data_IF_886916613474
#
_entry.id   IF_886916613474
#
_cell.length_a   1.000
_cell.length_b   1.000
_cell.length_c   1.000
_cell.angle_alpha   90.00
_cell.angle_beta   90.00
_cell.angle_gamma   90.00
#
_symmetry.space_group_name_H-M   'P 1'
#
loop_
_entity.id
_entity.type
_entity.pdbx_description
1 polymer ?
#
# COMPACT_ATOMS: atom_id res chain seq x y z
N UNK A 1 -17.34 11.64 -4.16
CA UNK A 1 -16.26 11.48 -3.69
C UNK A 1 -15.45 12.97 -4.42
N UNK A 2 -15.45 14.43 -3.16
CA UNK A 2 -14.04 15.08 -3.55
C UNK A 2 -12.90 14.80 -3.06
N UNK A 3 -12.03 15.07 -3.59
CA UNK A 3 -10.27 15.28 -2.61
C UNK A 3 -10.57 15.16 -1.65
N UNK A 4 -11.14 16.27 -0.68
CA UNK A 4 -11.59 16.62 0.68
C UNK A 4 -12.01 15.17 1.64
N UNK A 5 -12.46 14.27 0.60
CA UNK A 5 -12.88 13.35 2.17
C UNK A 5 -11.49 11.94 2.21
N UNK A 6 -10.71 12.19 1.68
CA UNK A 6 -9.83 11.21 1.64
C UNK A 6 -8.16 11.55 2.26
N UNK A 7 -8.20 10.61 3.52
CA UNK A 7 -6.97 10.48 4.56
C UNK A 7 -5.53 9.89 3.92
N UNK A 8 -4.95 10.33 3.89
CA UNK A 8 -3.29 9.87 3.73
C UNK A 8 -2.94 8.78 4.32
N UNK A 9 -3.46 9.01 5.65
CA UNK A 9 -3.26 7.78 6.81
C UNK A 9 -4.04 6.27 6.42
N UNK A 10 -5.12 6.49 5.68
CA UNK A 10 -6.08 5.35 5.12
C UNK A 10 -5.43 4.72 3.86
N UNK A 11 -4.88 5.73 3.30
CA UNK A 11 -4.50 5.49 1.78
C UNK A 11 -3.00 4.53 2.24
N UNK A 12 -2.07 5.08 2.98
CA UNK A 12 -0.97 4.69 3.06
C UNK A 12 -1.11 3.15 3.63
N UNK A 13 -2.22 2.73 4.74
CA UNK A 13 -2.28 2.05 5.72
C UNK A 13 -2.67 1.01 4.35
N UNK A 14 -3.33 1.03 3.68
CA UNK A 14 -4.14 0.31 2.64
C UNK A 14 -3.07 -0.01 1.32
N UNK A 15 -2.32 0.75 1.17
CA UNK A 15 -1.32 0.76 0.59
C UNK A 15 -0.11 -0.45 0.27
N UNK A 16 0.51 -0.02 1.92
CA UNK A 16 1.19 -0.58 2.52
C UNK A 16 0.78 -2.67 2.25
N UNK A 17 -0.38 -2.95 3.13
CA UNK A 17 -0.82 -4.13 3.10
C UNK A 17 -1.06 -4.74 1.86
N UNK A 18 -1.22 -3.75 0.74
CA UNK A 18 -0.89 -4.91 -0.24
C UNK A 18 0.05 -5.23 -0.89
N UNK A 19 1.23 -4.48 -0.85
CA UNK A 19 2.55 -4.55 -1.07
C UNK A 19 3.50 -4.83 -0.29
N UNK A 20 3.15 -4.80 0.89
CA UNK A 20 4.00 -5.30 2.09
C UNK A 20 5.14 -6.78 1.62
N UNK A 21 4.34 -7.38 0.84
CA UNK A 21 5.70 -8.64 0.53
C UNK A 21 6.67 -7.99 -0.30
N UNK A 22 6.24 -6.94 -1.22
CA UNK A 22 7.30 -6.48 -2.10
C UNK A 22 7.84 -5.52 -1.36
N UNK A 23 7.45 -4.47 -0.57
CA UNK A 23 8.68 -3.72 0.03
C UNK A 23 9.22 -4.11 1.02
N UNK A 24 8.97 -5.20 1.89
CA UNK A 24 9.72 -5.34 3.21
C UNK A 24 10.79 -6.72 3.00
N UNK A 25 10.95 -6.74 1.93
CA UNK A 25 11.94 -8.00 1.39
C UNK A 25 11.83 -9.52 1.98
N UNK A 26 11.08 -10.15 0.94
CA UNK A 26 11.09 -12.06 1.01
C UNK A 26 10.41 -12.23 2.65
N UNK A 27 10.00 -13.40 2.92
CA UNK A 27 9.20 -14.21 4.05
C UNK A 27 9.31 -12.91 4.96
N UNK A 28 10.66 -12.81 5.51
CA UNK A 28 10.46 -11.60 6.64
C UNK A 28 9.79 -10.41 6.55
N UNK A 29 9.62 -10.07 5.01
CA UNK A 29 8.74 -8.92 4.60
C UNK A 29 7.06 -9.58 4.87
N UNK A 30 6.54 -10.28 4.94
CA UNK A 30 5.27 -10.77 5.41
C UNK A 30 4.73 -10.68 6.57
N UNK A 31 4.25 -9.65 7.22
CA UNK A 31 4.51 -9.65 8.36
C UNK A 31 4.01 -10.93 9.40
N UNK A 32 2.55 -11.18 8.76
CA UNK A 32 2.12 -13.10 9.05
C UNK A 32 2.50 -13.95 8.33
N UNK A 33 3.92 -14.36 7.88
CA UNK A 33 4.49 -15.44 7.11
C UNK A 33 3.65 -16.31 6.94
N UNK A 34 3.47 -17.19 5.93
CA UNK A 34 2.94 -18.28 5.57
C UNK A 34 3.37 -19.27 6.78
N UNK A 35 4.82 -19.00 6.84
CA UNK A 35 5.77 -19.92 7.60
C UNK A 35 4.94 -19.87 9.08
N UNK A 36 5.19 -18.28 9.71
CA UNK A 36 4.92 -17.97 10.86
C UNK A 36 3.14 -18.25 11.29
N UNK A 37 1.88 -17.94 10.54
CA UNK A 37 0.90 -18.18 10.69
C UNK A 37 0.81 -19.90 10.89
N UNK A 38 1.55 -20.55 9.93
CA UNK A 38 1.58 -22.21 10.09
C UNK A 38 1.85 -22.65 11.57
N UNK A 39 3.19 -21.86 11.65
CA UNK A 39 3.38 -22.32 13.15
C UNK A 39 2.43 -21.79 14.15
N UNK A 40 1.90 -20.88 13.96
CA UNK A 40 0.78 -20.82 15.35
C UNK A 40 -0.30 -21.34 14.75
N UNK A 41 -0.61 -21.54 14.13
CA UNK A 41 -2.02 -22.73 13.20
C UNK A 41 -1.44 -24.01 13.95
N UNK A 42 -0.38 -24.78 14.10
CA UNK A 42 0.23 -26.09 14.31
C UNK A 42 0.49 -25.86 15.71
N UNK A 43 0.46 -25.07 16.31
CA UNK A 43 0.90 -25.42 17.91
C UNK A 43 -0.39 -25.37 19.03
N UNK A 44 -0.42 -26.08 20.10
CA UNK A 44 -1.38 -26.94 20.82
C UNK A 44 -2.05 -25.28 21.70
N UNK A 45 -0.46 -24.63 22.27
CA UNK A 45 -1.30 -23.28 22.86
C UNK A 45 -0.50 -21.91 21.16
N UNK A 46 -0.53 -21.73 20.54
CA UNK A 46 -0.47 -20.83 19.96
C UNK A 46 -0.23 -19.01 20.53
N UNK A 47 -1.05 -18.90 21.49
CA UNK A 47 0.00 -17.67 22.34
C UNK A 47 1.02 -18.08 23.36
N UNK A 48 1.54 -19.00 23.08
CA UNK A 48 2.89 -19.44 23.67
C UNK A 48 4.11 -19.26 22.71
N UNK A 49 4.04 -19.20 21.61
CA UNK A 49 4.63 -19.12 20.62
C UNK A 49 5.06 -17.95 20.36
N UNK A 50 6.88 -17.47 20.19
CA UNK A 50 7.83 -16.85 20.22
C UNK A 50 7.13 -15.89 19.20
N UNK A 51 6.68 -14.36 19.23
CA UNK A 51 6.47 -13.51 18.22
C UNK A 51 5.17 -13.80 18.57
N UNK A 52 4.05 -14.61 18.88
CA UNK A 52 2.62 -14.08 18.52
C UNK A 52 1.86 -12.92 19.06
N UNK A 53 2.63 -12.39 20.04
CA UNK A 53 1.71 -11.22 20.40
C UNK A 53 2.23 -10.03 19.74
N UNK A 54 3.56 -10.14 20.02
CA UNK A 54 4.14 -8.96 19.00
C UNK A 54 3.49 -9.02 17.36
N UNK A 55 3.19 -10.34 17.07
CA UNK A 55 2.69 -9.94 15.39
C UNK A 55 1.74 -9.67 15.59
N UNK A 56 0.56 -9.98 16.73
CA UNK A 56 -0.70 -9.48 16.45
C UNK A 56 -0.39 -8.09 17.04
N UNK A 57 -0.09 -7.75 17.95
CA UNK A 57 0.68 -5.91 17.86
C UNK A 57 0.61 -5.01 17.01
N UNK A 58 1.46 -5.75 16.57
CA UNK A 58 1.89 -5.05 14.84
C UNK A 58 1.03 -5.09 13.91
N UNK A 59 0.21 -6.03 13.77
CA UNK A 59 -0.90 -6.21 12.81
C UNK A 59 -1.80 -4.93 13.25
N UNK A 60 -2.63 -4.61 14.95
CA UNK A 60 -3.09 -3.65 15.15
C UNK A 60 -2.91 -2.51 14.71
N UNK A 61 -1.33 -2.05 15.13
CA UNK A 61 -1.01 -0.68 14.86
C UNK A 61 -0.63 -0.15 13.35
N UNK A 62 -0.79 -1.32 12.29
CA UNK A 62 -1.08 -1.37 10.89
C UNK A 62 -2.32 -0.72 10.55
N UNK A 63 -2.98 -1.03 11.70
CA UNK A 63 -5.25 -1.06 11.14
C UNK A 63 -5.52 -2.55 10.35
N UNK A 64 -4.76 -3.52 10.30
CA UNK A 64 -4.74 -5.11 9.75
C UNK A 64 -5.25 -5.51 10.36
N UNK A 65 -6.48 -5.16 10.44
CA UNK A 65 -7.42 -5.92 11.76
C UNK A 65 -8.39 -7.22 11.16
N UNK A 66 -8.33 -7.82 10.16
CA UNK A 66 -9.17 -8.94 10.14
C UNK A 66 -8.08 -9.99 10.45
N UNK A 67 -6.48 -9.45 10.32
CA UNK A 67 -5.49 -10.51 10.47
C UNK A 67 -5.29 -10.43 12.07
N UNK A 68 -5.42 -9.58 12.40
CA UNK A 68 -5.21 -9.33 13.76
C UNK A 68 -6.38 -10.14 14.60
N UNK A 69 -7.41 -10.19 14.12
CA UNK A 69 -8.65 -10.73 14.23
C UNK A 69 -8.73 -12.60 14.45
N UNK A 70 -8.17 -12.46 13.08
CA UNK A 70 -8.03 -14.14 12.23
C UNK A 70 -6.93 -14.70 13.85
N UNK A 71 -5.61 -14.14 13.78
CA UNK A 71 -4.65 -14.80 14.63
C UNK A 71 -4.82 -14.53 15.67
N UNK A 72 -5.97 -13.48 17.09
CA UNK A 72 -6.34 -13.25 17.98
C UNK A 72 -7.23 -14.51 18.16
N UNK A 73 -8.41 -14.95 17.31
CA UNK A 73 -9.09 -16.14 17.47
C UNK A 73 -8.29 -17.32 17.01
N UNK A 74 -7.42 -17.84 16.68
CA UNK A 74 -6.46 -19.06 17.18
C UNK A 74 -6.03 -19.17 18.97
N UNK A 75 -6.58 -18.37 19.11
CA UNK A 75 -6.12 -18.66 21.10
C UNK A 75 -6.65 -19.66 21.79
N UNK A 76 -5.89 -20.78 22.48
CA UNK A 76 -6.45 -21.55 22.77
C UNK A 76 -7.47 -22.07 23.87
N UNK A 77 -7.43 -20.40 24.19
CA UNK A 77 -8.73 -20.35 25.55
C UNK A 77 -9.81 -20.13 24.87
N UNK A 78 -9.87 -19.84 23.14
CA UNK A 78 -11.33 -20.01 22.56
C UNK A 78 -11.96 -21.46 22.74
N UNK A 79 -10.79 -21.98 22.33
CA UNK A 79 -11.35 -23.51 22.07
C UNK A 79 -11.58 -24.35 23.35
N UNK A 80 -11.08 -23.62 24.90
CA UNK A 80 -11.31 -24.49 26.10
C UNK A 80 -12.87 -23.84 26.56
N UNK A 81 -12.95 -22.34 26.33
CA UNK A 81 -14.18 -21.73 26.58
C UNK A 81 -15.46 -22.62 25.90
N UNK A 82 -15.18 -23.24 24.62
CA UNK A 82 -16.05 -24.12 24.05
C UNK A 82 -16.62 -25.02 24.42
N UNK A 83 -15.53 -26.58 24.79
CA UNK A 83 -15.35 -27.31 25.54
C UNK A 83 -16.20 -27.27 26.72
N UNK A 84 -16.63 -26.10 27.22
CA UNK A 84 -17.50 -26.12 28.72
C UNK A 84 -16.75 -25.98 29.73
N UNK A 85 -15.12 -25.52 29.45
CA UNK A 85 -14.55 -24.91 30.27
C UNK A 85 -14.75 -23.50 31.26
N UNK A 86 -16.21 -23.14 31.09
CA UNK A 86 -16.78 -21.87 31.16
C UNK A 86 -16.81 -21.49 32.81
N UNK A 87 -16.82 -22.88 33.16
CA UNK A 87 -17.23 -22.84 35.12
C UNK A 87 -15.96 -22.49 35.68
N UNK A 88 -14.55 -22.44 35.02
CA UNK A 88 -13.28 -22.37 35.92
C UNK A 88 -12.64 -20.65 35.61
N UNK A 89 -12.90 -19.77 36.91
CA UNK A 89 -13.05 -18.40 36.81
C UNK A 89 -11.94 -18.09 36.39
N UNK A 90 -10.52 -19.01 36.33
CA UNK A 90 -9.77 -18.03 35.40
C UNK A 90 -9.65 -18.09 34.02
N UNK A 91 -10.65 -18.71 33.58
CA UNK A 91 -10.58 -19.07 31.65
C UNK A 91 -11.29 -18.32 31.53
N UNK A 92 -13.05 -18.01 32.45
CA UNK A 92 -13.69 -16.82 32.38
C UNK A 92 -12.87 -15.50 32.89
N UNK A 93 -12.11 -14.99 33.42
CA UNK A 93 -11.26 -14.12 32.96
C UNK A 93 -10.57 -13.47 32.28
N UNK A 94 -9.77 -14.48 31.44
CA UNK A 94 -9.40 -14.60 30.37
C UNK A 94 -10.11 -13.99 29.25
N UNK A 95 -10.89 -15.07 28.90
CA UNK A 95 -11.86 -14.68 27.48
C UNK A 95 -12.81 -13.42 27.88
N UNK A 96 -12.99 -12.56 29.01
CA UNK A 96 -13.45 -11.55 29.20
C UNK A 96 -12.75 -10.57 28.61
N UNK A 97 -10.89 -10.43 29.14
CA UNK A 97 -10.21 -9.77 28.42
C UNK A 97 -10.55 -9.74 26.95
N UNK A 98 -9.99 -11.18 26.18
CA UNK A 98 -9.82 -11.19 24.86
C UNK A 98 -11.07 -11.13 24.04
N UNK A 99 -12.19 -10.80 24.84
CA UNK A 99 -13.42 -10.27 24.07
C UNK A 99 -13.81 -9.05 24.11
N UNK A 100 -13.11 -7.87 25.10
CA UNK A 100 -13.18 -6.33 25.38
C UNK A 100 -12.18 -6.28 23.69
N UNK A 101 -11.25 -6.72 23.66
CA UNK A 101 -9.69 -6.39 22.50
C UNK A 101 -11.11 -6.98 21.49
N UNK A 102 -11.16 -8.15 21.11
CA UNK A 102 -12.11 -8.82 20.11
C UNK A 102 -12.89 -7.68 19.71
N UNK A 103 -13.79 -7.27 20.79
CA UNK A 103 -14.97 -6.39 20.34
C UNK A 103 -14.44 -4.90 19.84
N UNK A 104 -13.40 -5.06 20.61
CA UNK A 104 -12.85 -3.37 19.87
C UNK A 104 -12.27 -3.22 18.88
N UNK A 105 -11.49 -4.20 18.51
CA UNK A 105 -10.91 -4.93 17.07
C UNK A 105 -11.93 -4.66 16.04
N UNK A 106 -13.42 -5.07 16.50
CA UNK A 106 -14.42 -5.27 15.05
C UNK A 106 -14.89 -3.58 15.11
N UNK A 107 -15.29 -3.16 15.99
CA UNK A 107 -15.46 -1.37 15.81
C UNK A 107 -14.16 -0.50 15.36
N UNK A 108 -13.22 -1.20 14.81
CA UNK A 108 -12.01 -0.24 14.08
C UNK A 108 -12.08 0.54 13.28
N UNK A 109 -12.04 2.02 13.09
CA UNK A 109 -12.42 2.65 12.48
C UNK A 109 -11.82 2.87 11.01
N UNK A 110 -12.32 2.82 9.78
CA UNK A 110 -12.15 2.28 8.33
C UNK A 110 -12.71 3.56 7.33
N UNK A 111 -11.67 3.99 6.89
CA UNK A 111 -12.37 5.24 5.37
C UNK A 111 -12.73 4.64 4.73
N UNK A 112 -13.96 4.50 4.15
CA UNK A 112 -14.63 3.87 2.75
C UNK A 112 -14.01 4.17 1.62
N UNK A 113 -13.29 3.47 0.59
CA UNK A 113 -12.81 3.72 -0.67
C UNK A 113 -11.20 3.86 -0.34
N UNK A 114 -10.62 3.79 1.16
CA UNK A 114 -9.18 4.02 1.34
C UNK A 114 -8.47 2.30 0.58
N UNK A 115 -7.66 2.67 -0.07
CA UNK A 115 -7.34 1.68 -0.86
C UNK A 115 -7.67 1.30 -2.39
N UNK A 116 -8.82 2.02 -2.91
CA UNK A 116 -9.48 1.33 -3.89
C UNK A 116 -8.94 2.45 -4.82
N UNK A 117 -7.84 2.56 -4.88
CA UNK A 117 -6.76 2.82 -6.44
C UNK A 117 -7.13 2.09 -7.51
N UNK A 118 -7.25 2.47 -8.94
CA UNK A 118 -7.68 2.02 -9.90
C UNK A 118 -7.14 0.55 -9.89
N UNK A 119 -7.38 -0.39 -10.05
CA UNK A 119 -6.77 -1.62 -10.45
C UNK A 119 -6.30 -2.28 -9.02
N UNK A 120 -6.51 -1.74 -8.23
CA UNK A 120 -6.33 -3.06 -6.84
C UNK A 120 -7.52 -4.20 -7.21
N UNK A 121 -7.05 -5.37 -7.05
CA UNK A 121 -8.32 -6.32 -7.27
C UNK A 121 -9.13 -5.76 -5.87
N UNK A 122 -10.52 -5.40 -6.07
CA UNK A 122 -11.23 -5.35 -5.48
C UNK A 122 -11.32 -6.82 -3.99
N UNK A 123 -11.00 -6.60 -2.09
CA UNK A 123 -11.40 -7.60 -1.73
C UNK A 123 -12.40 -7.62 -1.91
N UNK A 124 -12.68 -9.04 -1.77
CA UNK A 124 -13.86 -10.32 -2.03
C UNK A 124 -14.44 -9.46 -1.22
N UNK A 125 -15.88 -9.21 -0.73
CA UNK A 125 -17.25 -9.15 0.35
C UNK A 125 -16.85 -9.69 1.55
N UNK A 126 -15.95 -11.14 1.42
CA UNK A 126 -15.32 -11.83 2.80
C UNK A 126 -14.22 -11.06 3.13
N UNK A 127 -13.25 -10.45 2.26
CA UNK A 127 -12.31 -9.70 3.22
C UNK A 127 -12.88 -8.40 3.85
N UNK A 128 -13.62 -8.08 4.17
CA UNK A 128 -14.43 -6.79 4.42
C UNK A 128 -14.89 -6.85 5.87
N UNK A 129 -14.98 -8.36 6.49
CA UNK A 129 -15.72 -8.55 7.78
C UNK A 129 -15.05 -7.72 8.81
N UNK A 130 -14.29 -7.10 8.96
CA UNK A 130 -13.39 -6.51 10.64
C UNK A 130 -13.29 -4.82 9.99
N UNK A 131 -14.29 -3.99 11.12
CA UNK A 131 -13.92 -2.88 11.65
C UNK A 131 -15.11 -1.73 10.98
N UNK A 132 -15.74 -0.61 11.38
CA UNK A 132 -16.33 0.13 11.08
C UNK A 132 -16.18 1.01 10.01
N UNK A 133 -16.76 0.85 8.60
CA UNK A 133 -17.05 1.77 7.65
C UNK A 133 -17.40 2.94 7.81
N UNK A 134 -16.66 4.33 7.12
CA UNK A 134 -17.69 5.79 7.55
C UNK A 134 -17.19 6.02 5.83
N UNK A 135 -18.10 6.57 5.88
CA UNK A 135 -17.81 7.53 4.77
C UNK A 135 -17.32 8.97 4.37
N UNK A 136 -16.95 9.71 5.65
CA UNK A 136 -16.19 10.87 5.06
C UNK A 136 -15.56 10.63 6.19
N UNK A 137 -14.31 12.35 5.88
CA UNK A 137 -13.00 12.10 6.62
C UNK A 137 -13.36 12.92 8.08
N UNK A 138 -14.30 13.69 8.46
CA UNK A 138 -14.67 14.13 9.45
C UNK A 138 -15.84 13.24 10.10
N UNK A 139 -16.29 12.08 9.88
CA UNK A 139 -17.17 11.12 10.57
C UNK A 139 -16.24 10.09 10.75
N UNK A 140 -15.28 9.96 10.35
CA UNK A 140 -14.00 8.88 10.17
C UNK A 140 -12.91 9.34 11.97
N UNK A 141 -12.80 10.99 11.72
CA UNK A 141 -12.12 11.39 12.85
C UNK A 141 -12.67 11.24 14.67
N UNK A 142 -14.00 11.97 14.09
CA UNK A 142 -15.03 11.90 15.44
C UNK A 142 -15.30 10.83 16.00
N UNK A 143 -15.59 9.49 15.00
CA UNK A 143 -15.93 8.17 15.47
C UNK A 143 -14.76 7.57 15.91
N UNK A 144 -13.40 7.95 14.86
CA UNK A 144 -12.29 7.23 15.85
C UNK A 144 -11.49 7.43 17.05
N UNK A 145 -11.36 9.26 16.77
CA UNK A 145 -11.45 9.47 18.47
C UNK A 145 -12.27 8.74 19.60
N UNK A 146 -14.13 8.64 20.07
CA UNK A 146 -14.54 8.16 20.19
C UNK A 146 -14.09 6.35 20.57
N UNK A 147 -13.47 6.12 19.49
CA UNK A 147 -12.97 4.72 19.65
C UNK A 147 -11.68 4.75 20.47
N UNK A 148 -10.71 5.58 19.90
CA UNK A 148 -9.73 5.33 20.63
C UNK A 148 -9.91 5.94 22.43
N UNK A 149 -10.80 6.87 22.49
CA UNK A 149 -11.40 6.94 24.16
C UNK A 149 -11.43 5.61 24.94
N UNK A 150 -12.92 5.17 24.01
CA UNK A 150 -13.00 3.57 24.41
C UNK A 150 -12.13 2.85 24.70
N UNK A 151 -11.25 2.56 24.11
CA UNK A 151 -9.61 1.66 24.03
C UNK A 151 -9.23 1.81 25.36
N UNK A 152 -8.75 3.26 25.75
CA UNK A 152 -8.26 4.03 26.59
C UNK A 152 -8.84 3.70 28.15
N UNK A 153 -10.37 3.75 27.83
CA UNK A 153 -11.41 4.00 28.89
C UNK A 153 -11.45 1.84 29.62
N UNK A 154 -10.96 1.16 28.83
CA UNK A 154 -11.02 -0.67 28.84
C UNK A 154 -9.65 -0.67 29.56
N UNK A 155 -8.63 0.10 29.29
CA UNK A 155 -7.39 0.13 29.42
C UNK A 155 -7.33 -0.05 30.91
N UNK A 156 -7.99 1.18 31.50
CA UNK A 156 -8.24 1.58 32.63
C UNK A 156 -8.81 1.03 33.77
N UNK A 157 -9.55 0.18 33.16
CA UNK A 157 -10.79 -1.06 33.99
C UNK A 157 -10.08 -2.13 34.96
N UNK A 158 -9.59 -1.45 36.22
CA UNK A 158 -8.40 -2.61 36.98
C UNK A 158 -9.36 -4.14 36.98
N UNK A 159 -10.30 -4.61 37.14
CA UNK A 159 -11.35 -5.45 37.61
C UNK A 159 -11.56 -5.84 35.96
N UNK A 160 -11.18 -5.55 34.47
CA UNK A 160 -10.61 -6.45 33.47
C UNK A 160 -9.84 -7.45 33.58
N UNK A 161 -8.90 -6.89 34.23
CA UNK A 161 -7.27 -7.66 34.26
C UNK A 161 -7.07 -8.70 35.51
N UNK A 162 -6.91 -10.03 34.69
CA UNK A 162 -6.41 -10.74 36.12
C UNK A 162 -5.92 -12.02 35.32
N UNK A 163 -4.50 -12.40 35.44
CA UNK A 163 -4.06 -13.55 35.00
C UNK A 163 -2.68 -13.37 34.03
N UNK A 164 -1.77 -14.34 33.42
CA UNK A 164 -0.56 -14.16 32.61
C UNK A 164 -0.98 -13.51 31.75
N UNK A 165 -2.15 -13.91 30.66
CA UNK A 165 -2.65 -12.94 29.46
C UNK A 165 -2.99 -11.37 30.19
N UNK A 166 -2.69 -10.77 30.82
CA UNK A 166 -2.99 -9.20 31.22
C UNK A 166 -2.08 -8.22 30.66
N UNK A 167 -0.84 -8.60 30.32
CA UNK A 167 0.09 -7.63 30.11
C UNK A 167 -0.19 -7.50 28.65
N UNK A 168 -0.09 -8.32 27.72
CA UNK A 168 -0.35 -8.88 26.22
C UNK A 168 -1.86 -7.95 25.63
N UNK A 169 -2.67 -8.10 26.04
CA UNK A 169 -3.98 -7.73 26.29
C UNK A 169 -3.85 -5.97 26.47
N UNK A 170 -3.64 -5.71 27.47
CA UNK A 170 -3.24 -4.18 28.15
C UNK A 170 -2.26 -3.66 26.92
N UNK A 171 -1.25 -4.48 26.28
CA UNK A 171 -0.51 -3.78 25.12
C UNK A 171 -1.54 -3.65 23.73
N UNK A 172 -2.01 -4.25 23.85
CA UNK A 172 -3.03 -4.20 22.69
C UNK A 172 -3.96 -3.25 22.53
N UNK A 173 -4.41 -2.95 23.76
CA UNK A 173 -5.33 -1.70 24.11
C UNK A 173 -4.40 -0.66 24.06
N UNK A 174 -3.18 -0.25 24.28
CA UNK A 174 -2.65 0.68 24.29
C UNK A 174 -2.31 0.71 22.86
N UNK A 175 -2.00 0.12 21.96
CA UNK A 175 -1.84 0.22 20.84
C UNK A 175 -3.37 0.84 20.07
N UNK A 176 -4.26 0.33 20.67
CA UNK A 176 -5.69 0.94 20.13
C UNK A 176 -6.06 2.43 20.50
N UNK A 177 -5.87 2.34 22.08
CA UNK A 177 -6.01 4.03 22.42
C UNK A 177 -4.66 5.07 21.92
N UNK A 178 -3.92 5.02 20.76
CA UNK A 178 -3.30 5.34 19.70
C UNK A 178 -1.81 6.10 20.70
N UNK A 179 -1.32 5.21 21.62
CA UNK A 179 0.02 4.74 21.59
C UNK A 179 1.35 4.71 20.56
N UNK A 180 1.50 6.14 20.41
CA UNK A 180 2.71 6.06 19.71
C UNK A 180 3.86 5.66 19.35
N UNK A 181 4.21 5.65 20.75
CA UNK A 181 5.53 4.61 21.66
C UNK A 181 5.32 3.52 20.84
N UNK A 182 4.69 2.85 21.34
CA UNK A 182 4.60 1.34 21.46
C UNK A 182 4.39 1.04 19.92
N UNK A 183 3.84 1.53 19.22
CA UNK A 183 3.31 1.51 18.06
C UNK A 183 4.99 1.81 17.02
N UNK A 184 5.24 2.59 17.23
CA UNK A 184 6.51 3.02 16.77
C UNK A 184 7.78 1.84 17.32
N UNK A 185 7.82 1.29 18.36
CA UNK A 185 8.84 0.02 18.72
C UNK A 185 8.54 -0.79 18.10
N UNK A 186 6.92 -1.55 17.88
CA UNK A 186 6.97 -2.57 16.92
C UNK A 186 6.92 -2.47 15.24
N UNK A 187 7.25 -1.63 14.81
CA UNK A 187 7.26 -1.06 13.37
C UNK A 187 8.80 -1.54 13.23
N UNK A 188 8.73 -2.92 12.07
CA UNK A 188 10.18 -3.26 11.92
C UNK A 188 11.17 -2.55 10.57
N UNK A 189 10.24 -1.83 10.04
CA UNK A 189 10.68 -0.74 8.52
C UNK A 189 10.34 0.61 8.80
N UNK A 190 10.81 1.14 7.68
CA UNK A 190 10.56 2.65 7.55
C UNK A 190 8.84 2.58 7.08
N UNK A 191 7.97 1.94 6.30
CA UNK A 191 7.12 1.97 5.99
C UNK A 191 6.11 1.70 7.07
N UNK A 192 6.25 0.70 7.56
CA UNK A 192 5.51 0.64 8.70
C UNK A 192 5.57 1.78 10.07
N UNK A 193 6.50 2.01 10.07
CA UNK A 193 6.91 3.13 11.06
C UNK A 193 6.61 4.37 10.96
N UNK A 194 5.59 4.61 9.71
CA UNK A 194 5.30 5.84 8.98
C UNK A 194 3.63 5.54 8.85
N UNK A 195 3.39 4.51 8.92
CA UNK A 195 1.67 3.84 8.99
C UNK A 195 1.31 3.85 10.25
N UNK A 196 2.36 3.32 11.06
CA UNK A 196 2.29 3.30 12.82
C UNK A 196 1.75 4.89 13.17
N UNK A 197 2.89 5.40 13.00
CA UNK A 197 2.36 6.87 13.80
C UNK A 197 1.55 7.57 12.79
N UNK A 198 1.12 7.51 11.56
CA UNK A 198 0.14 8.14 11.06
C UNK A 198 -1.25 7.70 11.68
N UNK A 199 -0.84 6.51 11.94
CA UNK A 199 -1.99 5.77 12.40
C UNK A 199 -2.53 5.99 13.69
N UNK A 200 -1.66 5.83 14.80
CA UNK A 200 -1.28 6.42 15.59
C UNK A 200 -1.75 7.89 16.41
N UNK A 201 -0.87 8.89 15.61
CA UNK A 201 -0.67 10.06 16.25
C UNK A 201 -1.16 11.32 15.21
N UNK A 202 -0.96 10.84 14.21
CA UNK A 202 -1.66 11.87 12.86
C UNK A 202 -2.72 11.52 11.79
N UNK A 203 -3.59 10.72 12.22
CA UNK A 203 -4.86 10.54 11.16
C UNK A 203 -5.03 11.40 9.77
N UNK A 204 -4.99 12.84 10.47
CA UNK A 204 -5.35 14.13 9.56
C UNK A 204 -4.32 15.08 9.09
N UNK A 205 -3.47 14.25 8.50
CA UNK A 205 -1.98 15.24 8.17
C UNK A 205 -2.11 15.69 6.89
N UNK A 206 -2.44 17.00 6.75
CA UNK A 206 -2.90 17.75 5.41
C UNK A 206 -1.66 18.60 4.78
N UNK A 207 -0.66 19.09 6.14
CA UNK A 207 0.52 19.79 5.15
C UNK A 207 1.13 18.83 4.66
N UNK A 208 1.74 19.21 3.54
CA UNK A 208 3.24 18.32 3.14
C UNK A 208 4.30 18.35 3.35
N UNK A 209 4.51 19.41 4.33
CA UNK A 209 5.70 19.80 5.18
C UNK A 209 5.25 18.40 5.91
N UNK A 210 4.71 18.58 6.87
CA UNK A 210 4.56 17.30 8.31
C UNK A 210 4.70 16.24 7.56
N UNK A 211 3.89 15.62 6.31
CA UNK A 211 4.28 14.59 5.72
C UNK A 211 5.24 14.10 5.80
N UNK A 212 6.25 15.16 4.76
CA UNK A 212 7.34 15.21 4.67
C UNK A 212 8.50 14.85 6.20
N UNK A 213 8.50 15.79 6.62
CA UNK A 213 8.97 15.45 8.25
C UNK A 213 8.54 14.09 8.53
N UNK A 214 7.73 13.57 8.72
CA UNK A 214 6.85 11.85 8.94
C UNK A 214 7.83 10.80 8.21
N UNK A 215 8.24 10.95 6.84
CA UNK A 215 8.84 10.19 6.04
C UNK A 215 10.11 10.20 6.26
N UNK A 216 10.78 11.38 6.57
CA UNK A 216 12.20 11.38 7.04
C UNK A 216 12.61 11.04 8.15
N UNK A 217 12.06 10.64 9.08
CA UNK A 217 12.08 10.49 10.72
C UNK A 217 11.67 9.11 10.74
N UNK A 218 10.79 8.63 9.89
CA UNK A 218 10.34 7.32 9.76
C UNK A 218 11.47 6.52 9.05
N UNK A 219 12.14 7.23 8.13
CA UNK A 219 13.71 6.47 7.24
C UNK A 219 14.77 6.39 8.21
N UNK A 220 15.23 7.51 9.21
CA UNK A 220 16.10 7.78 9.74
C UNK A 220 16.28 6.89 10.54
N UNK A 221 15.22 6.36 10.89
CA UNK A 221 14.80 5.63 12.12
C UNK A 221 14.92 4.09 12.04
N UNK A 222 14.37 4.09 10.68
CA UNK A 222 14.35 2.78 10.23
C UNK A 222 14.55 2.40 8.35
N UNK A 223 15.74 3.04 8.47
CA UNK A 223 16.93 2.62 6.84
C UNK A 223 16.22 1.76 6.11
N UNK A 224 15.53 2.02 5.09
CA UNK A 224 15.83 0.98 3.85
C UNK A 224 17.17 -0.17 3.55
N UNK A 225 16.51 -1.02 3.57
CA UNK A 225 18.22 -1.85 3.66
C UNK A 225 18.66 -1.81 2.37
N UNK A 226 20.23 -2.00 2.69
CA UNK A 226 20.88 -1.78 1.46
C UNK A 226 21.04 -2.54 0.41
N UNK A 227 20.84 -2.27 -0.66
CA UNK A 227 20.72 -2.93 -1.97
C UNK A 227 21.72 -3.41 -2.24
N UNK A 228 22.77 -4.93 -2.41
CA UNK A 228 23.19 -5.67 -2.67
C UNK A 228 22.70 -5.59 -3.88
N UNK A 229 24.03 -6.12 -5.34
CA UNK A 229 24.17 -6.39 -6.61
C UNK A 229 22.96 -7.26 -6.73
N UNK A 230 21.69 -7.07 -7.40
CA UNK A 230 20.23 -8.14 -7.36
C UNK A 230 19.58 -8.10 -6.36
N UNK A 231 19.79 -6.90 -5.11
CA UNK A 231 18.84 -7.11 -4.24
C UNK A 231 17.60 -5.90 -4.76
N UNK A 232 16.32 -7.05 -5.86
CA UNK A 232 15.54 -5.95 -6.39
C UNK A 232 14.45 -5.79 -5.47
N UNK A 233 14.30 -6.44 -3.82
CA UNK A 233 13.38 -5.78 -2.49
C UNK A 233 13.28 -4.79 -2.16
N UNK A 234 15.31 -4.53 -2.27
CA UNK A 234 15.52 -3.34 -1.47
C UNK A 234 15.88 -2.51 -2.33
N UNK A 235 16.01 -2.24 -3.34
CA UNK A 235 16.05 -1.42 -4.59
C UNK A 235 14.75 -0.96 -4.74
N UNK A 236 13.62 -1.63 -4.39
CA UNK A 236 12.25 -1.23 -4.53
C UNK A 236 11.48 -0.29 -3.66
N UNK A 237 12.48 -0.84 -2.12
CA UNK A 237 12.07 -0.60 -1.36
C UNK A 237 12.67 1.30 -0.68
N UNK A 238 13.77 1.21 -1.34
CA UNK A 238 14.84 2.65 -1.66
C UNK A 238 13.71 3.52 -2.31
N UNK A 239 13.81 2.97 -3.70
CA UNK A 239 12.70 3.97 -4.77
C UNK A 239 11.10 4.00 -3.95
N UNK A 240 10.29 3.62 -3.61
CA UNK A 240 9.11 3.92 -2.66
C UNK A 240 9.26 4.41 -1.96
N UNK A 241 10.63 4.78 -1.12
CA UNK A 241 10.63 6.12 -0.31
C UNK A 241 11.23 7.10 -0.96
N UNK A 242 12.03 7.04 -2.06
CA UNK A 242 12.40 8.47 -3.01
C UNK A 242 11.04 9.21 -3.22
N UNK A 243 10.12 8.05 -3.73
CA UNK A 243 9.48 8.51 -4.47
C UNK A 243 8.30 9.17 -3.42
N UNK A 244 7.84 8.48 -2.38
CA UNK A 244 7.27 9.16 -1.36
C UNK A 244 7.77 10.38 -0.89
N UNK A 245 8.76 10.27 -0.27
CA UNK A 245 9.70 11.76 -0.28
C UNK A 245 9.43 12.97 -1.09
N UNK A 246 9.63 12.59 -2.42
CA UNK A 246 9.45 13.85 -3.23
C UNK A 246 7.98 14.05 -3.30
N UNK A 247 7.11 13.04 -3.73
CA UNK A 247 6.14 13.46 -3.29
C UNK A 247 5.11 14.23 -2.28
N UNK A 248 5.66 13.99 -1.12
CA UNK A 248 5.47 14.99 0.37
C UNK A 248 6.24 16.26 0.46
N UNK A 249 6.98 16.39 -0.40
CA UNK A 249 7.93 17.24 -0.83
C UNK A 249 7.69 18.01 -2.31
N UNK A 250 6.22 17.83 -2.64
CA UNK A 250 5.70 17.75 -3.72
C UNK A 250 7.02 18.46 -5.16
N UNK A 251 8.39 17.89 -5.00
CA UNK A 251 9.04 17.71 -6.12
C UNK A 251 8.89 16.75 -6.98
N UNK A 252 8.20 17.72 -8.09
CA UNK A 252 8.24 16.79 -9.63
C UNK A 252 8.47 15.97 -10.28
N UNK A 253 10.37 16.50 -10.34
CA UNK A 253 11.64 16.07 -10.99
C UNK A 253 11.92 14.52 -10.15
N UNK A 254 12.08 14.82 -8.97
CA UNK A 254 12.83 14.22 -7.92
C UNK A 254 11.22 12.57 -8.07
N UNK A 255 10.02 13.05 -7.97
CA UNK A 255 9.42 12.16 -7.98
C UNK A 255 9.27 11.14 -9.59
N UNK A 256 9.40 12.38 -10.76
CA UNK A 256 9.69 11.44 -12.10
C UNK A 256 10.58 10.39 -12.25
N UNK A 257 11.76 11.14 -11.21
CA UNK A 257 13.58 10.45 -11.59
C UNK A 257 12.93 9.22 -10.85
N UNK A 258 12.46 9.01 -9.71
CA UNK A 258 11.94 7.70 -8.64
C UNK A 258 10.91 6.97 -9.51
N UNK A 259 10.67 7.28 -10.33
CA UNK A 259 9.51 6.70 -11.19
C UNK A 259 10.38 5.89 -12.57
N UNK A 260 11.56 6.68 -12.80
CA UNK A 260 11.94 6.18 -14.23
C UNK A 260 12.89 5.23 -14.03
N UNK A 261 13.41 5.33 -12.67
CA UNK A 261 14.83 4.80 -12.62
C UNK A 261 14.22 3.43 -12.89
N UNK A 262 15.47 2.05 -13.26
CA UNK A 262 14.65 0.73 -13.20
C UNK A 262 13.39 0.39 -13.82
N UNK A 263 12.78 1.12 -14.33
CA UNK A 263 11.24 0.93 -14.28
C UNK A 263 11.27 0.49 -15.80
N UNK A 264 9.89 0.31 -16.15
CA UNK A 264 9.64 -0.35 -17.56
C UNK A 264 9.35 1.48 -18.33
N UNK A 265 9.37 1.51 -19.72
CA UNK A 265 9.43 2.55 -20.80
C UNK A 265 7.72 2.73 -20.75
N UNK A 266 6.83 2.00 -20.34
CA UNK A 266 5.35 1.94 -19.86
C UNK A 266 5.10 2.65 -18.96
N UNK A 267 5.72 2.35 -17.72
CA UNK A 267 5.83 3.24 -16.17
C UNK A 267 6.17 4.57 -16.18
N UNK A 268 7.63 4.81 -17.62
CA UNK A 268 8.11 6.19 -17.19
C UNK A 268 7.34 6.89 -17.49
N UNK A 269 6.94 6.72 -19.13
CA UNK A 269 5.79 7.41 -20.18
C UNK A 269 4.50 7.79 -18.83
N UNK A 270 4.26 6.96 -18.29
CA UNK A 270 2.61 7.27 -17.60
C UNK A 270 2.92 7.89 -15.95
N UNK A 271 3.56 7.47 -15.51
CA UNK A 271 4.04 8.39 -14.30
C UNK A 271 4.44 9.75 -14.76
N UNK A 272 5.01 10.22 -15.95
CA UNK A 272 5.25 11.46 -16.39
C UNK A 272 4.03 12.42 -16.87
N UNK A 273 3.08 11.37 -17.31
CA UNK A 273 1.97 12.17 -17.42
C UNK A 273 1.33 12.46 -16.14
N UNK A 274 0.79 11.60 -14.99
CA UNK A 274 0.37 11.89 -14.41
C UNK A 274 0.94 12.52 -13.04
N UNK A 275 2.29 13.17 -13.20
CA UNK A 275 3.00 13.59 -12.33
C UNK A 275 2.54 15.15 -12.58
N UNK A 276 2.67 15.19 -14.43
CA UNK A 276 2.73 16.41 -15.03
C UNK A 276 1.13 17.41 -14.60
N UNK A 277 -0.13 16.37 -14.39
CA UNK A 277 -1.01 16.92 -13.91
C UNK A 277 -1.64 17.32 -12.57
N UNK A 278 -0.50 17.02 -11.88
CA UNK A 278 -0.46 17.75 -9.90
C UNK A 278 0.04 19.36 -10.49
N UNK A 279 -0.61 20.57 -9.63
CA UNK A 279 0.19 21.14 -9.89
C UNK A 279 1.62 21.49 -9.65
N UNK A 280 2.30 20.81 -9.18
CA UNK A 280 3.70 21.07 -8.90
C UNK A 280 4.30 20.49 -9.83
N UNK A 281 3.75 19.74 -10.70
CA UNK A 281 4.35 18.92 -12.00
C UNK A 281 4.47 19.73 -13.31
N UNK A 282 3.54 20.83 -13.14
CA UNK A 282 3.04 21.85 -14.43
C UNK A 282 4.18 22.54 -15.67
N UNK A 283 5.10 22.46 -14.64
CA UNK A 283 6.76 22.72 -15.25
C UNK A 283 6.81 21.41 -16.23
N UNK A 284 6.76 20.14 -15.98
CA UNK A 284 7.20 19.68 -16.71
C UNK A 284 6.24 19.15 -18.29
N UNK A 285 5.27 20.26 -18.33
CA UNK A 285 4.74 19.80 -19.59
C UNK A 285 4.76 21.57 -20.68
N UNK A 286 5.33 22.56 -19.62
CA UNK A 286 6.06 23.97 -20.34
C UNK A 286 6.70 23.77 -21.07
N UNK A 287 8.25 23.08 -19.93
CA UNK A 287 9.54 23.25 -20.64
C UNK A 287 10.03 22.43 -21.49
N UNK A 288 10.16 22.94 -22.55
CA UNK A 288 11.21 22.01 -23.60
C UNK A 288 12.17 21.49 -23.01
N UNK A 289 12.77 20.13 -23.08
CA UNK A 289 14.05 19.87 -23.06
C UNK A 289 15.28 20.39 -24.36
N UNK A 290 15.97 21.33 -23.78
CA UNK A 290 17.13 21.79 -24.83
C UNK A 290 17.94 21.01 -25.63
N UNK A 291 17.92 19.88 -25.50
CA UNK A 291 18.82 18.83 -26.62
C UNK A 291 17.50 18.07 -27.21
N UNK A 292 16.29 17.94 -27.09
CA UNK A 292 15.51 16.76 -27.57
C UNK A 292 14.11 17.80 -28.01
N UNK A 293 13.83 18.85 -27.77
CA UNK A 293 13.25 19.44 -28.59
C UNK A 293 11.92 19.56 -27.95
N UNK A 294 11.41 18.55 -27.24
CA UNK A 294 10.42 18.35 -26.71
C UNK A 294 9.96 18.55 -24.72
N UNK A 295 8.79 18.20 -24.17
CA UNK A 295 8.46 17.95 -23.43
C UNK A 295 9.36 17.05 -22.24
N UNK A 296 9.54 17.05 -21.72
CA UNK A 296 9.61 15.21 -20.49
C UNK A 296 8.44 14.19 -20.58
N UNK A 297 7.21 14.75 -20.86
CA UNK A 297 6.49 13.57 -21.00
C UNK A 297 6.21 13.20 -22.40
N UNK A 298 6.91 13.95 -23.58
CA UNK A 298 6.67 14.06 -24.60
C UNK A 298 7.92 12.60 -24.72
N UNK A 299 9.07 13.34 -24.79
CA UNK A 299 10.26 12.07 -24.37
C UNK A 299 10.14 10.76 -24.20
N UNK A 300 9.69 10.90 -22.66
CA UNK A 300 9.41 9.48 -21.90
C UNK A 300 8.06 8.70 -23.12
N UNK A 301 6.64 9.24 -23.32
CA UNK A 301 5.79 8.69 -24.36
C UNK A 301 6.51 8.25 -25.82
N UNK A 302 7.30 8.74 -26.65
CA UNK A 302 8.02 8.57 -26.97
C UNK A 302 9.35 7.20 -27.15
N UNK A 303 9.94 7.21 -26.15
CA UNK A 303 10.58 6.11 -25.39
C UNK A 303 9.40 4.92 -25.33
N UNK A 304 8.51 5.01 -25.36
CA UNK A 304 7.34 4.23 -24.83
C UNK A 304 6.89 3.56 -26.05
N UNK A 305 7.05 4.56 -26.82
CA UNK A 305 6.02 3.96 -28.60
C UNK A 305 6.92 3.52 -29.43
N UNK A 306 8.09 3.78 -28.99
CA UNK A 306 9.51 3.16 -29.60
C UNK A 306 9.28 1.10 -29.38
N UNK A 307 8.94 1.23 -28.17
CA UNK A 307 9.08 -0.25 -27.77
C UNK A 307 8.07 -1.06 -28.26
N UNK A 308 6.77 -0.11 -28.41
CA UNK A 308 5.15 -0.74 -29.22
C UNK A 308 5.26 -0.65 -30.86
N UNK A 309 6.24 0.00 -30.74
CA UNK A 309 6.75 0.32 -32.95
C UNK A 309 7.44 -1.00 -33.01
N UNK A 310 8.33 -1.52 -32.35
CA UNK A 310 9.17 -2.79 -31.97
C UNK A 310 8.08 -4.29 -32.79
N UNK A 311 6.67 -4.06 -32.47
CA UNK A 311 5.99 -5.12 -32.44
C UNK A 311 4.71 -5.10 -33.17
N UNK A 312 4.26 -5.87 -34.50
CA UNK A 312 3.79 -5.67 -34.75
C UNK A 312 2.15 -5.76 -34.70
N UNK A 313 1.17 -6.42 -33.39
CA UNK A 313 0.85 -6.27 -33.02
C UNK A 313 0.62 -5.07 -32.03
N UNK A 314 1.04 -4.42 -31.45
CA UNK A 314 1.48 -2.99 -30.96
C UNK A 314 1.51 -1.57 -31.53
N UNK A 315 1.80 -1.80 -32.82
CA UNK A 315 2.17 -0.67 -33.72
C UNK A 315 0.73 0.07 -33.65
N UNK A 316 -0.65 -0.32 -33.86
CA UNK A 316 -1.83 0.44 -33.67
C UNK A 316 -1.87 1.32 -32.30
N UNK A 317 -1.62 0.62 -31.11
CA UNK A 317 -1.44 1.60 -29.84
C UNK A 317 -0.32 2.20 -29.95
N UNK A 318 0.84 2.37 -30.93
CA UNK A 318 2.20 2.88 -30.82
C UNK A 318 1.47 4.26 -31.57
N UNK A 319 0.74 3.87 -32.57
CA UNK A 319 0.29 5.43 -33.23
C UNK A 319 -1.03 6.09 -32.81
N UNK A 320 -1.94 5.46 -31.51
CA UNK A 320 -2.58 6.52 -30.66
C UNK A 320 -2.03 7.10 -29.82
N UNK A 321 -0.58 6.90 -29.30
CA UNK A 321 0.12 7.60 -28.33
C UNK A 321 1.12 9.00 -29.41
N UNK A 322 0.90 8.37 -30.40
CA UNK A 322 1.90 9.61 -30.92
C UNK A 322 0.84 10.79 -31.64
N UNK A 323 0.08 10.37 -31.74
CA UNK A 323 -1.32 11.59 -31.75
C UNK A 323 -1.33 12.62 -31.43
N UNK A 324 -1.35 12.34 -29.60
CA UNK A 324 -1.03 12.75 -28.72
C UNK A 324 0.46 13.37 -28.33
N UNK A 325 1.36 13.23 -29.18
CA UNK A 325 3.11 14.02 -28.93
C UNK A 325 2.33 15.27 -29.88
N UNK A 326 2.79 16.40 -28.67
CA UNK A 326 2.42 17.99 -29.51
C UNK A 326 3.59 18.53 -30.53
N UNK A 327 4.96 18.11 -30.26
CA UNK A 327 5.87 18.32 -30.38
C UNK A 327 6.72 17.44 -32.33
N UNK A 328 7.18 15.80 -31.83
CA UNK A 328 7.54 15.11 -32.77
C UNK A 328 6.17 14.36 -33.09
N UNK A 329 5.15 14.37 -32.88
CA UNK A 329 3.96 13.46 -32.90
C UNK A 329 3.97 12.65 -34.81
N UNK A 330 3.74 13.72 -35.19
CA UNK A 330 3.40 13.79 -36.61
C UNK A 330 4.42 13.19 -37.74
N UNK A 331 6.58 13.72 -37.22
CA UNK A 331 7.26 12.89 -37.90
C UNK A 331 6.99 11.47 -37.43
N UNK A 332 7.14 11.28 -36.37
CA UNK A 332 7.42 9.81 -35.89
C UNK A 332 5.87 8.87 -36.87
N UNK A 333 5.20 9.27 -36.50
CA UNK A 333 3.53 8.77 -37.12
C UNK A 333 3.98 8.58 -38.71
N UNK A 334 4.31 9.78 -39.46
CA UNK A 334 4.55 9.50 -40.78
C UNK A 334 6.30 8.16 -41.32
N UNK A 335 6.98 8.25 -40.08
CA UNK A 335 7.98 7.51 -40.19
C UNK A 335 7.75 5.99 -39.81
N UNK A 336 6.64 5.69 -38.91
CA UNK A 336 5.80 4.36 -38.67
C UNK A 336 5.10 3.82 -39.91
N UNK A 337 4.07 4.85 -40.26
CA UNK A 337 3.18 4.47 -41.36
C UNK A 337 4.20 3.96 -42.59
N UNK A 338 4.75 4.78 -43.12
CA UNK A 338 6.45 4.74 -43.93
C UNK A 338 6.79 3.18 -43.68
N UNK A 339 7.08 2.35 -42.65
CA UNK A 339 7.96 1.29 -42.03
C UNK A 339 6.81 0.47 -42.43
N UNK A 340 5.61 0.05 -42.01
CA UNK A 340 4.31 -0.47 -42.22
C UNK A 340 4.31 -0.79 -43.63
N UNK A 341 4.23 0.27 -44.26
CA UNK A 341 3.88 0.31 -45.69
C UNK A 341 5.25 -0.58 -46.60
N UNK A 342 6.40 -0.86 -46.16
CA UNK A 342 7.30 -0.93 -46.53
C UNK A 342 7.06 -2.85 -46.53
N UNK A 343 7.51 -2.66 -45.51
CA UNK A 343 6.95 -4.53 -44.65
C UNK A 343 5.64 -4.98 -45.45
N UNK A 344 4.43 -4.08 -45.66
CA UNK A 344 3.35 -4.96 -46.34
C UNK A 344 3.80 -5.49 -47.97
N UNK A 345 4.56 -4.83 -47.95
CA UNK A 345 5.69 -4.90 -49.91
C UNK A 345 6.68 -5.68 -49.89
N UNK A 346 6.88 -5.89 -48.58
CA UNK A 346 8.22 -7.40 -48.55
C UNK A 346 7.29 -8.53 -48.41
N UNK A 347 6.25 -8.38 -47.92
CA UNK A 347 5.76 -9.57 -47.63
C UNK A 347 4.35 -10.06 -48.77
N UNK A 348 4.46 -10.60 -49.73
CA UNK A 348 3.26 -10.93 -50.81
C UNK A 348 2.92 -12.25 -50.50
N UNK A 349 3.49 -13.21 -49.51
CA UNK A 349 2.83 -14.43 -49.50
C UNK A 349 1.77 -14.51 -48.60
N UNK A 350 1.15 -13.75 -47.95
CA UNK A 350 0.16 -13.60 -47.07
C UNK A 350 -1.10 -12.39 -47.99
N UNK A 351 -1.07 -11.78 -48.62
CA UNK A 351 -1.95 -11.09 -49.70
C UNK A 351 -2.52 -11.72 -50.80
N UNK A 352 -2.23 -13.18 -51.00
CA UNK A 352 -2.81 -14.43 -51.57
C UNK A 352 -3.66 -15.12 -50.98
N UNK A 353 -3.77 -15.02 -49.59
CA UNK A 353 -4.78 -16.03 -48.82
C UNK A 353 -6.20 -15.28 -48.24
N UNK A 354 -6.20 -13.92 -48.76
CA UNK A 354 -6.95 -12.83 -48.21
C UNK A 354 -8.13 -11.91 -49.30
N UNK A 355 -8.13 -12.60 -50.33
CA UNK A 355 -9.00 -12.69 -51.82
C UNK A 355 -10.17 -13.22 -51.34
N UNK A 356 -11.69 -13.39 -51.16
CA UNK A 356 -12.26 -14.33 -51.37
C UNK A 356 -12.58 -14.37 -53.41
N UNK A 357 -12.29 -15.80 -53.64
CA UNK A 357 -12.71 -16.51 -55.19
C UNK A 357 -14.67 -16.07 -55.06
N UNK A 358 -14.80 -14.86 -55.54
CA UNK A 358 -15.87 -14.66 -56.28
C UNK A 358 -16.25 -15.70 -57.45
N UNK A 359 -17.11 -16.80 -56.93
CA UNK A 359 -17.61 -17.26 -57.96
C UNK A 359 -19.27 -17.35 -58.44
#
# INVERSE_FOLDING_TARGET
MGESDRLISQELASWLQVNAAVLLAGEGGRQLSPASLAAFESADYPELTEGYWETLQRLVCLGWTADALSLLGLHSAWAAWKSGGSLHPALAGRIRSLDAVASLLRCFPRLAGAGAAAGSPRRSAADSGAGQELSGAEEFLSYRARWQGQSALVLGEGSLWEGEHEAPCRALLACMAGDVEQSSRLATSWPELLVARLLAGHPAVGHAADLLHLVRAAAAARPPPAAGPGDAAAALSARALALLTACAGLDAQAALQACSHGASAWLSAHAALVVAQHPAGRQLESDLLAEYGCTQPEFYKLNFVSALASHEPTRSVARGYLAWCPHHGEQALHSLDKRMAAEATQCPALQGLCLPQES
#
